data_IF_897954803669
#
_entry.id   IF_897954803669
#
_cell.length_a   1.000
_cell.length_b   1.000
_cell.length_c   1.000
_cell.angle_alpha   90.00
_cell.angle_beta   90.00
_cell.angle_gamma   90.00
#
_symmetry.space_group_name_H-M   'P 1'
#
loop_
_entity.id
_entity.type
_entity.pdbx_description
1 polymer ?
#
# COMPACT_ATOMS: atom_id res chain seq x y z
N UNK A 1 26.50 -31.89 -3.50
CA UNK A 1 24.95 -31.64 -3.28
C UNK A 1 23.88 -30.56 -3.94
N UNK A 2 23.70 -30.46 -4.93
CA UNK A 2 23.04 -29.18 -5.35
C UNK A 2 21.93 -29.10 -4.79
N UNK A 3 21.25 -27.64 -4.19
CA UNK A 3 20.48 -26.77 -3.52
C UNK A 3 19.46 -26.54 -4.39
N UNK A 4 19.37 -26.83 -5.79
CA UNK A 4 18.25 -26.58 -6.75
C UNK A 4 16.82 -26.09 -5.79
N UNK A 5 16.76 -25.49 -4.85
CA UNK A 5 15.59 -24.95 -4.53
C UNK A 5 15.03 -23.36 -5.64
N UNK A 6 13.88 -23.75 -6.30
CA UNK A 6 13.29 -22.38 -7.31
C UNK A 6 13.60 -21.30 -6.33
N UNK A 7 13.63 -20.08 -6.85
CA UNK A 7 14.15 -19.08 -6.18
C UNK A 7 12.80 -18.30 -5.33
N UNK A 8 12.30 -18.67 -4.22
CA UNK A 8 11.19 -18.24 -3.83
C UNK A 8 11.12 -16.83 -4.35
N UNK A 9 10.98 -16.35 -5.40
CA UNK A 9 10.39 -14.60 -5.63
C UNK A 9 9.56 -14.58 -4.73
N UNK A 10 9.23 -13.62 -4.19
CA UNK A 10 8.02 -13.25 -2.93
C UNK A 10 6.70 -13.54 -3.83
N UNK A 11 5.84 -13.90 -3.44
CA UNK A 11 4.13 -13.49 -4.23
C UNK A 11 3.91 -12.02 -4.47
N UNK A 12 4.27 -11.15 -3.97
CA UNK A 12 4.35 -10.24 -3.96
C UNK A 12 4.76 -9.49 -5.45
N UNK A 13 5.63 -10.15 -5.98
CA UNK A 13 5.82 -9.85 -6.96
C UNK A 13 5.58 -10.67 -8.12
N UNK A 14 4.89 -11.70 -8.33
CA UNK A 14 4.06 -12.16 -9.33
C UNK A 14 2.76 -12.09 -9.43
N UNK A 15 2.28 -11.30 -8.63
CA UNK A 15 0.61 -10.42 -8.81
C UNK A 15 0.53 -9.03 -9.87
N UNK A 16 -0.28 -9.09 -10.58
CA UNK A 16 -0.19 -8.09 -11.30
C UNK A 16 -0.87 -7.41 -10.58
N UNK A 17 -0.22 -5.58 -10.71
CA UNK A 17 -0.17 -4.25 -9.95
C UNK A 17 -1.73 -4.21 -10.08
N UNK A 18 -3.12 -4.17 -10.98
CA UNK A 18 -3.97 -4.31 -10.82
C UNK A 18 -4.63 -5.12 -9.90
N UNK A 19 -4.63 -6.56 -9.42
CA UNK A 19 -5.18 -6.66 -8.56
C UNK A 19 -4.52 -6.59 -6.99
N UNK A 20 -3.38 -5.84 -6.73
CA UNK A 20 -2.44 -5.54 -5.93
C UNK A 20 -2.94 -4.50 -5.42
N UNK A 21 -3.68 -3.35 -6.60
CA UNK A 21 -4.19 -1.83 -6.30
C UNK A 21 -5.61 -2.02 -5.87
N UNK A 22 -6.12 -3.13 -6.37
CA UNK A 22 -7.30 -3.42 -5.77
C UNK A 22 -7.49 -4.33 -4.31
N UNK A 23 -6.68 -4.91 -3.80
CA UNK A 23 -6.51 -5.80 -2.62
C UNK A 23 -6.33 -4.01 -1.66
N UNK A 24 -5.21 -3.15 -2.37
CA UNK A 24 -5.15 -1.93 -1.50
C UNK A 24 -6.43 -0.98 -1.76
N UNK A 25 -7.31 -1.27 -2.00
CA UNK A 25 -8.84 -0.45 -1.79
C UNK A 25 -9.19 -1.16 -0.95
N UNK A 26 -9.62 -2.37 -0.98
CA UNK A 26 -10.56 -3.25 0.17
C UNK A 26 -9.69 -3.05 1.84
N UNK A 27 -8.50 -2.56 1.43
CA UNK A 27 -8.22 -2.21 2.77
C UNK A 27 -8.22 -0.67 3.50
N UNK A 28 -8.72 -0.26 3.13
CA UNK A 28 -9.24 1.98 3.35
C UNK A 28 -10.45 1.57 4.36
N UNK A 29 -9.81 2.89 5.30
CA UNK A 29 -11.61 2.76 6.50
C UNK A 29 -12.74 3.31 5.33
N UNK A 30 -13.77 2.41 6.00
CA UNK A 30 -15.10 2.72 5.70
C UNK A 30 -15.52 4.06 5.75
N UNK A 31 -14.91 4.21 6.57
CA UNK A 31 -15.47 5.97 7.22
C UNK A 31 -15.20 6.98 6.37
N UNK A 32 -14.31 6.10 5.10
CA UNK A 32 -14.59 7.64 3.78
C UNK A 32 -14.16 8.72 3.96
N UNK A 33 -13.68 9.31 5.13
CA UNK A 33 -12.02 9.98 5.14
C UNK A 33 -11.14 9.86 6.71
N UNK A 34 -10.02 9.39 6.15
CA UNK A 34 -8.80 8.78 6.59
C UNK A 34 -7.99 9.96 7.27
N UNK A 35 -8.09 10.02 8.26
CA UNK A 35 -6.86 10.43 9.39
C UNK A 35 -5.13 10.15 8.61
N UNK A 36 -4.53 10.49 8.16
CA UNK A 36 -2.85 9.82 7.99
C UNK A 36 -2.55 8.89 9.35
N UNK A 37 -2.33 8.25 9.12
CA UNK A 37 -1.92 6.93 10.14
C UNK A 37 -0.27 5.71 9.40
N UNK A 38 0.72 6.06 9.86
CA UNK A 38 1.25 5.07 9.50
C UNK A 38 0.73 3.00 9.58
N UNK A 39 -0.06 3.25 10.55
CA UNK A 39 -0.83 2.31 10.59
C UNK A 39 -1.97 1.80 10.00
N UNK A 40 -2.33 2.58 9.12
CA UNK A 40 -3.74 2.27 8.73
C UNK A 40 -3.41 2.62 6.62
N UNK A 41 -4.47 1.65 5.96
CA UNK A 41 -4.12 2.34 4.19
C UNK A 41 -4.81 3.94 4.23
N UNK A 42 -4.10 4.55 3.04
CA UNK A 42 -3.00 3.99 1.96
C UNK A 42 -1.31 3.75 2.72
N UNK A 43 -1.33 4.65 3.77
CA UNK A 43 0.46 4.72 4.24
C UNK A 43 0.94 3.61 4.80
N UNK A 44 0.15 2.49 5.17
CA UNK A 44 0.92 1.37 5.51
C UNK A 44 1.05 0.50 4.53
N UNK A 45 0.27 0.29 3.96
CA UNK A 45 0.29 -0.51 2.60
C UNK A 45 2.00 0.24 1.79
N UNK A 46 1.93 1.43 1.60
CA UNK A 46 3.19 2.14 1.53
C UNK A 46 4.70 2.21 1.86
N UNK A 47 4.45 1.28 3.17
CA UNK A 47 5.75 1.26 3.83
C UNK A 47 6.35 0.11 3.66
N UNK A 48 5.37 -1.19 3.20
CA UNK A 48 5.96 -2.80 2.98
C UNK A 48 7.48 -2.92 2.19
N UNK A 49 7.41 -2.54 0.86
CA UNK A 49 8.71 -2.52 0.00
C UNK A 49 8.02 -1.61 -0.98
N UNK A 50 9.73 -1.26 -1.88
CA UNK A 50 9.67 -0.39 -3.16
C UNK A 50 8.57 -0.52 -3.77
N UNK A 51 8.03 -1.71 -4.72
CA UNK A 51 6.94 -2.54 -5.16
C UNK A 51 5.55 -2.13 -4.74
N UNK A 52 5.48 -2.33 -3.69
CA UNK A 52 4.18 -1.63 -3.23
C UNK A 52 3.82 -0.20 -2.67
N UNK A 53 4.93 0.32 -2.35
CA UNK A 53 5.21 1.95 -2.74
C UNK A 53 4.73 2.17 -3.99
N UNK A 54 5.24 1.91 -5.29
CA UNK A 54 4.97 2.20 -6.38
C UNK A 54 3.68 2.00 -6.74
N UNK A 55 2.80 0.83 -6.48
CA UNK A 55 1.40 0.43 -6.98
C UNK A 55 1.11 1.37 -6.36
N UNK A 56 0.91 1.43 -4.89
CA UNK A 56 0.27 2.44 -4.23
C UNK A 56 0.30 3.94 -4.77
N UNK A 57 1.20 4.44 -5.07
CA UNK A 57 1.32 5.93 -5.33
C UNK A 57 0.55 6.02 -7.11
N UNK A 58 0.61 4.96 -7.84
CA UNK A 58 0.03 5.00 -9.30
C UNK A 58 -1.13 4.59 -9.18
N UNK A 59 -2.16 4.19 -7.68
CA UNK A 59 -3.30 4.32 -7.77
C UNK A 59 -3.91 5.31 -6.88
N UNK A 60 -4.47 6.16 -7.72
CA UNK A 60 -4.94 7.63 -7.37
C UNK A 60 -6.30 7.54 -6.49
N UNK A 61 -6.97 6.78 -6.44
CA UNK A 61 -8.22 5.87 -5.80
C UNK A 61 -7.99 5.93 -4.06
N UNK A 62 -6.66 5.07 -3.95
CA UNK A 62 -6.39 5.57 -2.44
C UNK A 62 -6.00 6.53 -1.71
N UNK A 63 -5.85 7.75 -2.76
CA UNK A 63 -5.58 9.15 -1.79
C UNK A 63 -6.16 9.89 -1.74
N UNK A 64 -7.50 9.75 -2.13
CA UNK A 64 -8.90 10.47 -2.11
C UNK A 64 -9.50 10.67 -1.25
N UNK A 65 -9.28 10.03 0.33
CA UNK A 65 -9.82 10.22 1.54
C UNK A 65 -9.06 10.82 2.29
N UNK A 66 -7.65 11.57 2.32
CA UNK A 66 -6.42 11.78 2.92
C UNK A 66 -7.28 13.01 3.94
N UNK A 67 -7.55 13.06 4.99
CA UNK A 67 -7.75 14.62 5.81
C UNK A 67 -6.49 15.17 6.51
N UNK A 68 -5.34 16.19 5.89
CA UNK A 68 -4.56 16.50 6.68
C UNK A 68 -4.82 17.73 8.08
N UNK A 69 -4.76 17.38 9.09
CA UNK A 69 -5.20 18.35 9.94
C UNK A 69 -3.90 19.11 10.42
N UNK A 70 -4.18 20.28 9.43
CA UNK A 70 -2.59 21.21 9.57
C UNK A 70 -2.57 21.87 10.75
N UNK A 71 -3.02 21.66 11.92
CA UNK A 71 -2.75 22.27 13.23
C UNK A 71 -1.36 22.29 13.74
N UNK A 72 -0.73 23.28 12.93
CA UNK A 72 0.73 23.98 13.50
C UNK A 72 1.19 23.78 14.49
N UNK A 73 1.88 22.85 14.84
CA UNK A 73 2.97 23.00 15.90
C UNK A 73 3.99 24.01 16.06
N UNK A 74 3.76 25.11 16.16
CA UNK A 74 4.87 25.81 16.77
C UNK A 74 5.76 25.53 17.82
#
# INVERSE_FOLDING_TARGET
LGSNLPSLVPLTHRMPSELMSQIFGECLSESGIVVPSAAEAPLLVSQVCGLWREIAHSTPHLWCSICLDLKRRR
#
